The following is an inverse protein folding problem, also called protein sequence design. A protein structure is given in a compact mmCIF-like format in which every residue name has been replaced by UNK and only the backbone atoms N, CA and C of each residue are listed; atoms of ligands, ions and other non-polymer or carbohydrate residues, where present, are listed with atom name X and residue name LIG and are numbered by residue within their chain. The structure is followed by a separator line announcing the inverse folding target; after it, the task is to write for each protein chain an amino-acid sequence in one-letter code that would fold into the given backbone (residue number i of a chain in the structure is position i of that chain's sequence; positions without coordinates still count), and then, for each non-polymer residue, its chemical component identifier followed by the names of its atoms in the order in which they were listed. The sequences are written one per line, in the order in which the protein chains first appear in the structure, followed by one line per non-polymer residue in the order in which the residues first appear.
data_IF_787849150023
#
_entry.id   IF_787849150023
#
_cell.length_a   1.000
_cell.length_b   1.000
_cell.length_c   1.000
_cell.angle_alpha   90.00
_cell.angle_beta   90.00
_cell.angle_gamma   90.00
#
_symmetry.space_group_name_H-M   'P 1'
#
loop_
_entity.id
_entity.type
_entity.pdbx_description
1 polymer ?
2 polymer ?
3 polymer ?
4 non-polymer ?
5 non-polymer ?
6 water ?
#
loop_
_entity_poly.entity_id
_entity_poly.type
_entity_poly.pdbx_seq_one_letter_code
_entity_poly.pdbx_strand_id
2 'polydeoxyribonucleotide' '(DG)(DG)(DG)(DT)(DT)(DT)(DC)(DC)(DA)(DC)(DT)(DT)(DA)(DT)(DT)(DC)(DA)(DT)(DG)(DA)(DT)(DT)(DT)(DT)(DA)(DG)' ?
3 'polydeoxyribonucleotide' '(DC)(DC)(DT)(DA)(DA)(DA)(DA)(DT)(DC)(DA)(DT)(DG)(DA)(DA)(DT)(DA)(DA)(DG)(DT)(DG)(DG)(DA)(DA)(DA)(DC)(DC)' ?
#
# COMPACT_ATOMS: atom_id res chain seq x y z
N UNK A 8 -7.16 17.63 -4.29
CA UNK A 8 -7.03 16.61 -5.33
C UNK A 8 -5.65 15.95 -5.34
N UNK A 9 -5.61 14.64 -5.13
CA UNK A 9 -4.36 13.95 -4.81
C UNK A 9 -3.46 13.90 -6.03
N UNK A 10 -2.20 14.21 -5.84
CA UNK A 10 -1.22 14.10 -6.91
C UNK A 10 -1.27 12.69 -7.52
N UNK A 11 -1.25 12.55 -8.86
CA UNK A 11 -1.42 11.21 -9.44
C UNK A 11 -0.36 10.21 -9.03
N UNK A 12 0.91 10.62 -8.87
CA UNK A 12 1.96 9.70 -8.45
C UNK A 12 1.83 9.33 -6.97
N UNK A 13 1.41 10.28 -6.12
CA UNK A 13 1.04 9.93 -4.75
C UNK A 13 -0.07 8.89 -4.77
N UNK A 14 -1.05 9.08 -5.65
CA UNK A 14 -2.13 8.13 -5.79
C UNK A 14 -1.62 6.75 -6.18
N UNK A 15 -0.72 6.69 -7.16
CA UNK A 15 -0.18 5.39 -7.55
C UNK A 15 0.62 4.74 -6.40
N UNK A 16 1.43 5.52 -5.69
CA UNK A 16 2.20 4.93 -4.60
C UNK A 16 1.29 4.40 -3.50
N UNK A 17 0.19 5.12 -3.25
CA UNK A 17 -0.79 4.66 -2.27
C UNK A 17 -1.49 3.39 -2.75
N UNK A 18 -1.75 3.27 -4.06
CA UNK A 18 -2.38 2.07 -4.59
C UNK A 18 -1.43 0.89 -4.53
N UNK A 19 -0.13 1.13 -4.76
CA UNK A 19 0.84 0.07 -4.55
C UNK A 19 0.80 -0.43 -3.12
N UNK A 20 0.60 0.47 -2.18
CA UNK A 20 0.55 0.08 -0.78
C UNK A 20 -0.79 -0.56 -0.40
N UNK A 21 -1.91 0.02 -0.85
CA UNK A 21 -3.21 -0.32 -0.29
C UNK A 21 -4.24 -0.84 -1.30
N UNK A 22 -3.94 -0.83 -2.59
CA UNK A 22 -4.95 -1.25 -3.54
C UNK A 22 -4.96 -2.75 -3.78
N UNK A 23 -6.04 -3.21 -4.40
CA UNK A 23 -6.18 -4.61 -4.73
C UNK A 23 -7.04 -4.71 -5.99
N UNK A 24 -6.69 -5.62 -6.88
CA UNK A 24 -7.51 -5.93 -8.04
C UNK A 24 -8.34 -7.18 -7.77
N UNK A 25 -9.54 -7.20 -8.30
CA UNK A 25 -10.43 -8.32 -8.02
C UNK A 25 -11.01 -8.82 -9.32
N UNK A 26 -11.14 -10.14 -9.42
CA UNK A 26 -11.84 -10.74 -10.55
C UNK A 26 -12.70 -11.83 -9.96
N UNK A 27 -14.03 -11.67 -10.00
CA UNK A 27 -14.95 -12.68 -9.52
C UNK A 27 -15.51 -13.46 -10.70
N UNK A 28 -15.49 -14.79 -10.59
CA UNK A 28 -16.08 -15.69 -11.59
C UNK A 28 -16.99 -16.59 -10.79
N UNK A 29 -18.30 -16.33 -10.81
CA UNK A 29 -19.26 -16.89 -9.86
C UNK A 29 -20.26 -17.79 -10.56
N UNK A 30 -20.56 -18.92 -9.95
CA UNK A 30 -21.67 -19.72 -10.43
C UNK A 30 -22.93 -18.88 -10.44
N UNK A 31 -23.65 -18.89 -11.55
CA UNK A 31 -24.87 -18.07 -11.62
C UNK A 31 -25.89 -18.81 -12.45
N UNK A 32 -26.97 -19.28 -11.81
CA UNK A 32 -28.01 -20.06 -12.48
C UNK A 32 -28.77 -19.24 -13.51
N UNK A 33 -28.80 -17.92 -13.35
CA UNK A 33 -29.52 -17.05 -14.27
C UNK A 33 -28.66 -16.58 -15.44
N UNK A 34 -27.37 -16.94 -15.47
CA UNK A 34 -26.46 -16.56 -16.54
C UNK A 34 -26.47 -17.59 -17.66
N UNK A 35 -26.37 -17.11 -18.90
CA UNK A 35 -26.47 -18.01 -20.03
C UNK A 35 -25.37 -19.07 -20.00
N UNK A 36 -24.16 -18.71 -19.55
CA UNK A 36 -23.06 -19.66 -19.54
C UNK A 36 -22.89 -20.33 -18.21
N UNK A 37 -23.77 -20.08 -17.24
CA UNK A 37 -23.64 -20.66 -15.93
C UNK A 37 -22.76 -19.88 -14.97
N UNK A 38 -22.17 -18.77 -15.41
CA UNK A 38 -21.30 -17.98 -14.54
C UNK A 38 -21.51 -16.50 -14.87
N UNK A 39 -21.40 -15.64 -13.84
CA UNK A 39 -21.33 -14.20 -14.01
C UNK A 39 -19.96 -13.72 -13.50
N UNK A 40 -19.60 -12.49 -13.86
CA UNK A 40 -18.26 -11.99 -13.56
C UNK A 40 -18.37 -10.60 -12.94
N UNK A 41 -17.29 -10.18 -12.31
CA UNK A 41 -17.21 -8.84 -11.78
C UNK A 41 -15.73 -8.51 -11.72
N UNK A 42 -15.35 -7.36 -12.21
CA UNK A 42 -13.95 -6.98 -12.30
C UNK A 42 -13.79 -5.65 -11.59
N UNK A 43 -12.67 -5.43 -10.90
CA UNK A 43 -12.58 -4.15 -10.23
C UNK A 43 -11.28 -3.89 -9.49
N UNK A 44 -11.28 -2.74 -8.84
CA UNK A 44 -10.16 -2.20 -8.06
C UNK A 44 -10.74 -1.67 -6.76
N UNK A 45 -10.06 -1.94 -5.66
CA UNK A 45 -10.60 -1.52 -4.37
C UNK A 45 -9.46 -1.13 -3.44
N UNK A 46 -9.78 -0.23 -2.49
CA UNK A 46 -8.89 0.16 -1.39
C UNK A 46 -9.72 0.08 -0.11
N UNK A 47 -9.17 -0.55 0.92
CA UNK A 47 -9.85 -0.63 2.21
C UNK A 47 -8.93 -0.04 3.27
N UNK A 48 -9.48 0.90 4.05
CA UNK A 48 -8.74 1.68 5.02
C UNK A 48 -9.49 1.69 6.35
N UNK A 49 -8.80 2.06 7.40
CA UNK A 49 -9.48 2.32 8.67
C UNK A 49 -10.43 3.49 8.50
N UNK A 50 -11.56 3.47 9.24
CA UNK A 50 -12.56 4.54 9.12
C UNK A 50 -11.93 5.92 9.26
N UNK A 51 -10.89 6.06 10.07
CA UNK A 51 -10.30 7.38 10.28
C UNK A 51 -9.70 7.98 9.02
N UNK A 52 -9.38 7.16 8.01
CA UNK A 52 -8.86 7.67 6.75
C UNK A 52 -9.91 7.68 5.63
N UNK A 53 -11.19 7.75 5.99
CA UNK A 53 -12.24 7.79 4.98
C UNK A 53 -12.07 8.95 4.01
N UNK A 54 -11.51 10.08 4.47
CA UNK A 54 -11.40 11.23 3.59
C UNK A 54 -10.46 10.96 2.43
N UNK A 55 -9.48 10.09 2.60
CA UNK A 55 -8.65 9.71 1.46
C UNK A 55 -9.50 9.09 0.37
N UNK A 56 -10.35 8.12 0.76
CA UNK A 56 -11.20 7.45 -0.23
C UNK A 56 -12.17 8.43 -0.86
N UNK A 57 -12.70 9.37 -0.07
CA UNK A 57 -13.58 10.40 -0.65
C UNK A 57 -12.80 11.27 -1.62
N UNK A 58 -11.54 11.59 -1.27
CA UNK A 58 -10.71 12.39 -2.17
C UNK A 58 -10.40 11.63 -3.46
N UNK A 59 -10.10 10.33 -3.37
CA UNK A 59 -9.86 9.54 -4.58
C UNK A 59 -11.13 9.48 -5.43
N UNK A 60 -12.26 9.17 -4.79
CA UNK A 60 -13.53 9.08 -5.50
C UNK A 60 -13.84 10.35 -6.26
N UNK A 61 -13.62 11.50 -5.61
CA UNK A 61 -13.80 12.80 -6.23
C UNK A 61 -12.73 13.07 -7.29
N UNK A 62 -11.48 12.65 -7.05
CA UNK A 62 -10.41 12.89 -8.01
C UNK A 62 -10.63 12.08 -9.30
N UNK A 63 -11.15 10.88 -9.17
CA UNK A 63 -11.36 10.01 -10.33
C UNK A 63 -12.80 10.04 -10.83
N UNK A 64 -13.74 10.46 -9.98
CA UNK A 64 -15.16 10.43 -10.29
C UNK A 64 -15.66 9.00 -10.55
N UNK A 65 -15.20 8.04 -9.73
CA UNK A 65 -15.63 6.65 -9.87
C UNK A 65 -15.65 6.03 -8.47
N UNK A 66 -16.30 4.89 -8.37
CA UNK A 66 -16.25 4.06 -7.19
C UNK A 66 -17.37 4.36 -6.21
N UNK A 67 -17.66 3.36 -5.37
CA UNK A 67 -18.62 3.50 -4.29
C UNK A 67 -17.92 3.20 -2.97
N UNK A 68 -18.33 3.90 -1.92
CA UNK A 68 -17.70 3.81 -0.61
C UNK A 68 -18.70 3.18 0.36
N UNK A 69 -18.25 2.19 1.11
CA UNK A 69 -19.14 1.51 2.04
C UNK A 69 -18.34 1.08 3.24
N UNK A 70 -19.05 0.87 4.34
CA UNK A 70 -18.39 0.30 5.50
C UNK A 70 -17.88 -1.10 5.19
N UNK A 71 -16.83 -1.51 5.88
CA UNK A 71 -16.25 -2.82 5.64
C UNK A 71 -15.95 -3.38 7.02
N UNK A 72 -16.91 -4.10 7.58
CA UNK A 72 -16.76 -4.40 8.98
C UNK A 72 -16.98 -3.12 9.78
N UNK A 73 -16.60 -3.18 11.04
CA UNK A 73 -16.97 -2.10 11.94
C UNK A 73 -15.93 -0.99 12.06
N UNK A 74 -14.67 -1.25 11.66
CA UNK A 74 -13.63 -0.23 11.78
C UNK A 74 -13.08 0.26 10.45
N UNK A 75 -13.50 -0.31 9.34
CA UNK A 75 -12.86 0.02 8.07
C UNK A 75 -13.92 0.51 7.11
N UNK A 76 -13.45 1.13 6.02
CA UNK A 76 -14.32 1.55 4.93
C UNK A 76 -13.59 1.21 3.64
N UNK A 77 -14.35 0.85 2.61
CA UNK A 77 -13.80 0.49 1.31
C UNK A 77 -14.24 1.48 0.25
N UNK A 78 -13.35 1.75 -0.71
CA UNK A 78 -13.72 2.31 -2.01
C UNK A 78 -13.58 1.16 -3.01
N UNK A 79 -14.68 0.82 -3.69
CA UNK A 79 -14.69 -0.30 -4.62
C UNK A 79 -15.13 0.24 -5.97
N UNK A 80 -14.35 -0.07 -6.99
CA UNK A 80 -14.62 0.34 -8.37
C UNK A 80 -14.82 -0.93 -9.18
N UNK A 81 -16.06 -1.18 -9.61
CA UNK A 81 -16.31 -2.34 -10.45
C UNK A 81 -17.24 -2.05 -11.62
N UNK A 82 -17.93 -0.91 -11.62
CA UNK A 82 -18.70 -0.49 -12.79
C UNK A 82 -17.81 -0.44 -14.03
N UNK A 83 -18.20 -1.19 -15.05
CA UNK A 83 -17.27 -1.44 -16.13
C UNK A 83 -16.74 -0.16 -16.74
N UNK A 84 -17.63 0.79 -17.05
CA UNK A 84 -17.16 2.09 -17.54
C UNK A 84 -16.24 2.78 -16.55
N UNK A 85 -16.46 2.60 -15.24
CA UNK A 85 -15.53 3.24 -14.31
C UNK A 85 -14.13 2.68 -14.49
N UNK A 86 -14.01 1.43 -14.98
CA UNK A 86 -12.70 0.78 -14.99
C UNK A 86 -11.78 1.44 -16.02
N UNK A 87 -12.34 2.07 -17.07
CA UNK A 87 -11.49 2.80 -18.01
C UNK A 87 -10.70 3.91 -17.32
N UNK A 88 -11.29 4.56 -16.31
CA UNK A 88 -10.58 5.60 -15.56
C UNK A 88 -9.40 4.99 -14.81
N UNK A 89 -9.60 3.80 -14.22
CA UNK A 89 -8.50 3.07 -13.57
C UNK A 89 -7.39 2.78 -14.57
N UNK A 90 -7.76 2.25 -15.73
CA UNK A 90 -6.73 1.92 -16.72
C UNK A 90 -6.01 3.19 -17.17
N UNK A 91 -6.76 4.25 -17.49
CA UNK A 91 -6.11 5.49 -17.91
C UNK A 91 -5.08 5.97 -16.88
N UNK A 92 -5.44 5.93 -15.59
CA UNK A 92 -4.50 6.37 -14.56
C UNK A 92 -3.24 5.52 -14.55
N UNK A 93 -3.39 4.19 -14.50
CA UNK A 93 -2.22 3.35 -14.29
C UNK A 93 -1.41 3.15 -15.56
N UNK A 94 -2.00 3.45 -16.73
CA UNK A 94 -1.18 3.58 -17.95
C UNK A 94 -0.26 4.79 -17.85
N UNK A 95 -0.76 5.92 -17.35
CA UNK A 95 0.09 7.11 -17.22
C UNK A 95 1.02 7.07 -16.01
N UNK A 96 0.58 6.49 -14.88
CA UNK A 96 1.36 6.51 -13.64
C UNK A 96 1.47 5.09 -13.11
N UNK A 97 2.35 4.28 -13.69
CA UNK A 97 2.28 2.83 -13.49
C UNK A 97 2.75 2.40 -12.11
N UNK A 98 2.09 1.34 -11.59
CA UNK A 98 2.46 0.70 -10.33
C UNK A 98 3.87 0.13 -10.43
N UNK A 99 4.54 -0.02 -9.28
CA UNK A 99 5.89 -0.57 -9.31
C UNK A 99 6.13 -1.77 -8.40
N UNK A 100 5.18 -2.18 -7.54
CA UNK A 100 5.37 -3.41 -6.78
C UNK A 100 4.90 -4.61 -7.61
N UNK A 101 4.89 -5.82 -6.99
CA UNK A 101 4.35 -6.97 -7.71
C UNK A 101 2.90 -6.76 -8.09
N UNK A 102 2.22 -5.81 -7.45
CA UNK A 102 0.83 -5.50 -7.84
C UNK A 102 0.73 -5.08 -9.30
N UNK A 103 1.79 -4.55 -9.90
CA UNK A 103 1.71 -4.26 -11.33
C UNK A 103 1.36 -5.51 -12.10
N UNK A 104 1.83 -6.68 -11.63
CA UNK A 104 1.45 -7.91 -12.30
C UNK A 104 -0.04 -8.16 -12.20
N UNK A 105 -0.65 -7.81 -11.06
CA UNK A 105 -2.09 -8.01 -10.93
C UNK A 105 -2.84 -7.00 -11.79
N UNK A 106 -2.31 -5.77 -11.91
CA UNK A 106 -2.88 -4.82 -12.85
C UNK A 106 -2.86 -5.34 -14.28
N UNK A 107 -1.74 -5.94 -14.69
CA UNK A 107 -1.67 -6.49 -16.04
C UNK A 107 -2.73 -7.57 -16.28
N UNK A 108 -3.00 -8.41 -15.29
CA UNK A 108 -4.05 -9.43 -15.40
C UNK A 108 -5.43 -8.80 -15.43
N UNK A 109 -5.64 -7.79 -14.58
CA UNK A 109 -6.86 -6.98 -14.61
C UNK A 109 -7.12 -6.42 -16.01
N UNK A 110 -6.09 -5.87 -16.66
CA UNK A 110 -6.30 -5.37 -18.01
C UNK A 110 -6.65 -6.48 -18.98
N UNK A 111 -6.03 -7.64 -18.84
CA UNK A 111 -6.38 -8.75 -19.72
C UNK A 111 -7.83 -9.16 -19.53
N UNK A 112 -8.28 -9.22 -18.29
CA UNK A 112 -9.69 -9.54 -18.06
C UNK A 112 -10.59 -8.44 -18.62
N UNK A 113 -10.19 -7.18 -18.44
CA UNK A 113 -11.00 -6.09 -18.97
C UNK A 113 -11.17 -6.25 -20.48
N UNK A 114 -10.11 -6.68 -21.17
CA UNK A 114 -10.21 -6.82 -22.63
C UNK A 114 -11.18 -7.94 -23.02
N UNK A 115 -11.13 -9.06 -22.31
CA UNK A 115 -12.10 -10.14 -22.53
C UNK A 115 -13.52 -9.59 -22.43
N UNK A 116 -13.78 -8.81 -21.39
CA UNK A 116 -15.13 -8.34 -21.09
C UNK A 116 -15.57 -7.25 -22.04
N UNK A 117 -14.66 -6.34 -22.40
CA UNK A 117 -14.98 -5.33 -23.39
C UNK A 117 -15.46 -5.97 -24.70
N UNK A 118 -14.92 -7.13 -25.05
CA UNK A 118 -15.34 -7.85 -26.25
C UNK A 118 -16.59 -8.69 -26.01
N UNK A 119 -17.20 -8.55 -24.84
CA UNK A 119 -18.34 -9.36 -24.39
C UNK A 119 -18.08 -10.85 -24.47
N UNK A 120 -16.81 -11.26 -24.55
CA UNK A 120 -16.50 -12.69 -24.60
C UNK A 120 -16.83 -13.42 -23.31
N UNK A 121 -16.88 -12.72 -22.18
CA UNK A 121 -17.24 -13.36 -20.92
C UNK A 121 -18.67 -13.90 -20.92
N UNK A 122 -19.48 -13.56 -21.91
CA UNK A 122 -20.83 -14.11 -22.00
C UNK A 122 -20.87 -15.43 -22.74
N UNK A 123 -19.73 -15.93 -23.21
CA UNK A 123 -19.62 -17.23 -23.86
C UNK A 123 -18.65 -18.12 -23.08
N UNK A 124 -18.76 -19.43 -23.33
CA UNK A 124 -17.93 -20.41 -22.63
C UNK A 124 -16.44 -20.09 -22.74
N UNK A 125 -15.96 -19.73 -23.93
CA UNK A 125 -14.51 -19.57 -24.07
C UNK A 125 -14.00 -18.34 -23.33
N UNK A 126 -14.83 -17.30 -23.18
CA UNK A 126 -14.41 -16.12 -22.44
C UNK A 126 -14.29 -16.42 -20.96
N UNK A 127 -15.22 -17.23 -20.44
CA UNK A 127 -15.12 -17.73 -19.07
C UNK A 127 -13.84 -18.51 -18.90
N UNK A 128 -13.52 -19.39 -19.87
CA UNK A 128 -12.28 -20.15 -19.78
C UNK A 128 -11.06 -19.23 -19.74
N UNK A 129 -11.05 -18.19 -20.57
CA UNK A 129 -9.91 -17.29 -20.56
C UNK A 129 -9.81 -16.55 -19.23
N UNK A 130 -10.95 -16.11 -18.67
CA UNK A 130 -10.92 -15.43 -17.38
C UNK A 130 -10.44 -16.35 -16.27
N UNK A 131 -10.75 -17.65 -16.39
CA UNK A 131 -10.26 -18.60 -15.40
C UNK A 131 -8.75 -18.71 -15.48
N UNK A 132 -8.20 -18.77 -16.70
CA UNK A 132 -6.74 -18.81 -16.85
C UNK A 132 -6.09 -17.55 -16.30
N UNK A 133 -6.77 -16.40 -16.43
CA UNK A 133 -6.25 -15.14 -15.89
C UNK A 133 -6.30 -15.16 -14.35
N UNK A 134 -7.46 -15.55 -13.81
CA UNK A 134 -7.66 -15.55 -12.37
C UNK A 134 -6.69 -16.49 -11.67
N UNK A 135 -6.28 -17.57 -12.35
CA UNK A 135 -5.38 -18.53 -11.71
C UNK A 135 -4.06 -17.90 -11.33
N UNK A 136 -3.66 -16.83 -12.02
CA UNK A 136 -2.44 -16.11 -11.71
C UNK A 136 -2.65 -14.89 -10.82
N UNK A 137 -3.89 -14.56 -10.49
CA UNK A 137 -4.17 -13.31 -9.80
C UNK A 137 -4.34 -13.53 -8.30
N UNK A 138 -3.64 -12.74 -7.50
CA UNK A 138 -3.81 -12.73 -6.04
C UNK A 138 -3.69 -14.16 -5.54
N UNK A 139 -4.70 -14.67 -4.85
CA UNK A 139 -4.64 -16.03 -4.32
C UNK A 139 -5.06 -17.10 -5.34
N UNK A 140 -5.48 -16.71 -6.55
CA UNK A 140 -5.69 -17.71 -7.60
C UNK A 140 -7.06 -18.36 -7.56
N UNK A 141 -7.15 -19.54 -8.18
CA UNK A 141 -8.45 -20.19 -8.30
C UNK A 141 -8.91 -20.74 -6.96
N UNK A 142 -10.20 -20.67 -6.71
CA UNK A 142 -10.75 -21.37 -5.57
C UNK A 142 -10.80 -22.88 -5.84
N UNK A 143 -11.10 -23.64 -4.78
CA UNK A 143 -11.35 -25.06 -4.95
C UNK A 143 -12.48 -25.31 -5.95
N UNK A 144 -13.61 -24.63 -5.78
CA UNK A 144 -14.70 -24.76 -6.74
C UNK A 144 -14.20 -24.60 -8.17
N UNK A 145 -13.58 -23.47 -8.47
CA UNK A 145 -13.14 -23.23 -9.84
C UNK A 145 -12.13 -24.27 -10.28
N UNK A 146 -11.23 -24.69 -9.39
CA UNK A 146 -10.29 -25.75 -9.76
C UNK A 146 -11.05 -27.03 -10.07
N UNK A 147 -12.16 -27.27 -9.37
CA UNK A 147 -13.01 -28.41 -9.69
C UNK A 147 -13.64 -28.24 -11.06
N UNK A 148 -14.38 -27.14 -11.28
CA UNK A 148 -15.09 -26.93 -12.53
C UNK A 148 -14.17 -26.79 -13.71
N UNK A 149 -12.92 -26.40 -13.50
CA UNK A 149 -11.96 -26.19 -14.58
C UNK A 149 -10.66 -26.88 -14.21
N UNK A 150 -10.64 -28.21 -14.17
CA UNK A 150 -9.38 -28.94 -13.94
C UNK A 150 -8.42 -28.90 -15.12
N UNK A 151 -8.73 -28.14 -16.17
CA UNK A 151 -7.92 -28.13 -17.38
C UNK A 151 -6.47 -27.75 -17.09
N UNK A 152 -5.76 -27.27 -18.10
CA UNK A 152 -4.38 -26.82 -17.94
C UNK A 152 -4.40 -25.35 -17.55
N UNK A 153 -4.03 -25.06 -16.29
CA UNK A 153 -4.00 -23.70 -15.76
C UNK A 153 -2.70 -23.50 -14.99
N UNK A 154 -1.70 -22.93 -15.65
CA UNK A 154 -0.51 -22.45 -14.97
C UNK A 154 -0.81 -21.25 -14.08
N UNK A 155 -0.16 -21.22 -12.92
CA UNK A 155 -0.18 -20.09 -12.01
C UNK A 155 1.02 -19.18 -12.20
N UNK A 156 1.87 -19.45 -13.18
CA UNK A 156 3.11 -18.72 -13.34
C UNK A 156 2.85 -17.32 -13.90
N UNK A 157 3.65 -16.35 -13.46
CA UNK A 157 3.66 -15.04 -14.09
C UNK A 157 4.99 -14.39 -13.80
N UNK A 158 5.30 -13.36 -14.58
CA UNK A 158 6.63 -12.76 -14.50
C UNK A 158 6.75 -11.88 -13.25
N UNK A 159 7.96 -11.86 -12.70
CA UNK A 159 8.27 -10.99 -11.56
C UNK A 159 8.36 -9.54 -12.02
N UNK A 160 7.97 -8.62 -11.15
CA UNK A 160 8.12 -7.20 -11.40
C UNK A 160 9.42 -6.77 -10.74
N UNK A 161 10.19 -5.94 -11.42
CA UNK A 161 11.48 -5.49 -10.91
C UNK A 161 11.66 -4.03 -11.35
N UNK A 162 11.10 -3.09 -10.58
CA UNK A 162 11.12 -1.67 -10.95
C UNK A 162 11.66 -0.82 -9.80
N UNK A 163 12.24 0.33 -10.13
CA UNK A 163 12.72 1.22 -9.08
C UNK A 163 11.68 2.29 -8.79
N UNK A 164 11.79 2.88 -7.61
CA UNK A 164 11.01 4.04 -7.26
C UNK A 164 11.11 5.06 -8.39
N UNK A 165 10.00 5.58 -8.90
CA UNK A 165 10.09 6.56 -9.98
C UNK A 165 10.37 7.98 -9.51
N UNK A 166 9.99 8.30 -8.28
CA UNK A 166 10.09 9.67 -7.78
C UNK A 166 9.57 9.75 -6.34
N UNK A 167 9.69 10.92 -5.73
CA UNK A 167 9.40 11.09 -4.31
C UNK A 167 7.90 11.19 -4.03
N UNK A 168 7.10 11.53 -5.03
CA UNK A 168 5.65 11.52 -4.84
C UNK A 168 5.14 10.09 -4.70
N UNK A 169 5.60 9.20 -5.58
CA UNK A 169 5.31 7.78 -5.39
C UNK A 169 5.70 7.37 -3.99
N UNK A 170 6.91 7.77 -3.55
CA UNK A 170 7.34 7.36 -2.22
C UNK A 170 6.41 7.91 -1.13
N UNK A 171 5.96 9.16 -1.27
CA UNK A 171 5.04 9.71 -0.26
C UNK A 171 3.73 8.94 -0.20
N UNK A 172 3.22 8.52 -1.36
CA UNK A 172 1.97 7.74 -1.35
C UNK A 172 2.18 6.38 -0.73
N UNK A 173 3.29 5.73 -1.08
CA UNK A 173 3.57 4.40 -0.57
C UNK A 173 3.80 4.43 0.94
N UNK A 174 4.50 5.45 1.42
CA UNK A 174 4.77 5.61 2.84
C UNK A 174 3.49 5.96 3.59
N UNK A 175 2.59 6.71 2.95
CA UNK A 175 1.29 6.96 3.57
C UNK A 175 0.52 5.67 3.79
N UNK A 176 0.75 4.67 2.94
CA UNK A 176 0.19 3.36 3.21
C UNK A 176 0.94 2.49 4.22
N UNK A 177 2.25 2.32 4.01
CA UNK A 177 3.02 1.25 4.64
C UNK A 177 4.03 1.74 5.66
N UNK A 178 4.19 3.06 5.82
CA UNK A 178 5.27 3.58 6.64
C UNK A 178 4.85 3.73 8.10
N UNK A 179 5.86 4.01 8.94
CA UNK A 179 5.63 4.17 10.37
C UNK A 179 6.66 5.17 10.85
N UNK A 180 6.21 6.18 11.58
CA UNK A 180 7.06 7.16 12.27
C UNK A 180 6.97 6.92 13.77
N UNK A 181 8.07 6.61 14.41
CA UNK A 181 7.98 6.29 15.83
C UNK A 181 9.06 7.00 16.64
N UNK A 182 8.74 7.23 17.91
CA UNK A 182 9.71 7.66 18.92
C UNK A 182 10.01 6.45 19.77
N UNK A 183 11.26 6.00 19.76
CA UNK A 183 11.70 4.84 20.54
C UNK A 183 12.37 5.35 21.82
N UNK A 184 11.84 4.97 22.99
CA UNK A 184 12.41 5.33 24.28
C UNK A 184 13.16 4.12 24.82
N UNK A 185 14.47 4.24 24.92
CA UNK A 185 15.35 3.12 25.22
C UNK A 185 15.86 3.29 26.65
N UNK A 186 15.54 2.34 27.53
CA UNK A 186 16.20 2.23 28.82
C UNK A 186 17.70 2.32 28.62
N UNK A 187 18.35 3.22 29.35
CA UNK A 187 19.74 3.51 29.02
C UNK A 187 20.54 3.81 30.29
N UNK A 188 21.83 3.50 30.23
CA UNK A 188 22.76 3.92 31.27
C UNK A 188 23.11 5.41 31.06
N UNK A 189 22.20 6.15 30.46
CA UNK A 189 22.40 7.58 30.27
C UNK A 189 22.16 8.33 31.58
N UNK A 190 22.58 9.58 31.62
CA UNK A 190 22.33 10.41 32.80
C UNK A 190 20.85 10.42 33.14
N UNK A 191 19.99 10.68 32.14
CA UNK A 191 18.55 10.65 32.32
C UNK A 191 18.02 9.23 32.39
N UNK A 192 18.79 8.23 31.98
CA UNK A 192 18.34 6.86 32.04
C UNK A 192 17.45 6.42 30.89
N UNK A 193 17.21 7.29 29.92
CA UNK A 193 16.36 6.96 28.77
C UNK A 193 16.97 7.61 27.54
N UNK A 194 17.15 6.83 26.48
CA UNK A 194 17.67 7.33 25.23
C UNK A 194 16.47 7.55 24.31
N UNK A 195 16.43 8.69 23.63
CA UNK A 195 15.40 8.99 22.66
C UNK A 195 15.94 8.64 21.28
N UNK A 196 15.21 7.80 20.54
CA UNK A 196 15.62 7.42 19.18
C UNK A 196 14.42 7.56 18.24
N UNK A 197 14.60 8.26 17.13
CA UNK A 197 13.54 8.38 16.13
C UNK A 197 13.73 7.25 15.14
N UNK A 198 12.65 6.60 14.75
CA UNK A 198 12.72 5.52 13.78
C UNK A 198 11.73 5.77 12.64
N UNK A 199 12.17 5.50 11.42
CA UNK A 199 11.33 5.47 10.24
C UNK A 199 11.36 4.06 9.69
N UNK A 200 10.19 3.48 9.45
CA UNK A 200 10.10 2.07 9.12
C UNK A 200 9.06 1.85 8.04
N UNK A 201 9.40 1.00 7.08
CA UNK A 201 8.47 0.57 6.05
C UNK A 201 8.55 -0.94 5.94
N UNK A 202 7.39 -1.58 5.95
CA UNK A 202 7.28 -3.02 6.01
C UNK A 202 6.69 -3.56 4.71
N UNK A 203 7.17 -4.70 4.26
CA UNK A 203 6.63 -5.25 3.02
C UNK A 203 6.99 -6.71 2.92
N UNK A 204 6.06 -7.48 2.33
CA UNK A 204 6.30 -8.89 2.06
C UNK A 204 7.59 -9.08 1.28
N UNK A 205 8.24 -10.22 1.55
CA UNK A 205 9.53 -10.50 0.94
C UNK A 205 9.49 -10.58 -0.58
N UNK A 206 8.30 -10.72 -1.18
CA UNK A 206 8.29 -10.76 -2.64
C UNK A 206 8.76 -9.45 -3.24
N UNK A 207 8.77 -8.35 -2.51
CA UNK A 207 9.28 -7.10 -3.06
C UNK A 207 10.61 -6.68 -2.44
N UNK A 208 11.47 -7.68 -2.24
CA UNK A 208 12.81 -7.42 -1.69
C UNK A 208 13.60 -6.46 -2.56
N UNK A 209 13.55 -6.62 -3.89
CA UNK A 209 14.33 -5.73 -4.73
C UNK A 209 13.91 -4.28 -4.53
N UNK A 210 12.60 -4.04 -4.57
CA UNK A 210 12.12 -2.67 -4.32
C UNK A 210 12.55 -2.20 -2.94
N UNK A 211 12.45 -3.06 -1.93
CA UNK A 211 12.81 -2.59 -0.59
C UNK A 211 14.29 -2.28 -0.51
N UNK A 212 15.12 -3.16 -1.06
CA UNK A 212 16.56 -2.93 -1.04
C UNK A 212 16.92 -1.61 -1.72
N UNK A 213 16.18 -1.25 -2.76
CA UNK A 213 16.46 -0.02 -3.48
C UNK A 213 16.18 1.21 -2.65
N UNK A 214 15.33 1.11 -1.62
CA UNK A 214 15.15 2.23 -0.72
C UNK A 214 16.48 2.70 -0.15
N UNK A 215 17.34 1.74 0.22
CA UNK A 215 18.64 2.09 0.79
C UNK A 215 19.37 3.06 -0.12
N UNK A 216 19.44 2.72 -1.41
CA UNK A 216 20.20 3.53 -2.34
C UNK A 216 19.42 4.77 -2.76
N UNK A 217 18.10 4.64 -2.92
CA UNK A 217 17.30 5.80 -3.32
C UNK A 217 17.36 6.90 -2.27
N UNK A 218 17.21 6.56 -1.00
CA UNK A 218 17.22 7.56 0.07
C UNK A 218 18.61 7.85 0.62
N UNK A 219 19.61 7.03 0.29
CA UNK A 219 20.94 7.25 0.81
C UNK A 219 21.12 6.91 2.27
N UNK A 220 20.33 5.98 2.81
CA UNK A 220 20.42 5.65 4.23
C UNK A 220 19.60 4.40 4.52
N UNK A 221 19.73 3.91 5.76
CA UNK A 221 18.85 2.87 6.28
C UNK A 221 19.37 1.47 6.02
N UNK A 222 18.67 0.50 6.62
CA UNK A 222 19.00 -0.92 6.59
C UNK A 222 17.74 -1.70 6.31
N UNK A 223 17.90 -2.95 5.85
CA UNK A 223 16.79 -3.88 5.65
C UNK A 223 16.92 -5.00 6.66
N UNK A 224 15.84 -5.32 7.34
CA UNK A 224 15.79 -6.47 8.22
C UNK A 224 14.72 -7.43 7.71
N UNK A 225 14.93 -8.72 7.92
CA UNK A 225 13.90 -9.72 7.62
C UNK A 225 13.33 -10.26 8.92
N UNK A 226 12.06 -10.66 8.88
CA UNK A 226 11.40 -11.22 10.03
C UNK A 226 10.44 -12.33 9.61
N UNK A 227 10.22 -13.27 10.52
CA UNK A 227 9.47 -14.48 10.24
C UNK A 227 8.27 -14.58 11.18
N UNK A 228 7.27 -15.34 10.72
CA UNK A 228 6.23 -15.84 11.62
C UNK A 228 5.71 -17.11 10.93
N UNK A 229 6.16 -18.26 11.42
CA UNK A 229 5.81 -19.53 10.76
C UNK A 229 6.30 -19.40 9.32
N UNK A 230 5.53 -19.86 8.34
CA UNK A 230 6.00 -19.69 6.97
C UNK A 230 6.08 -18.23 6.53
N UNK A 231 5.47 -17.30 7.26
CA UNK A 231 5.21 -15.95 6.77
C UNK A 231 6.40 -15.05 7.05
N UNK A 232 6.96 -14.47 6.00
CA UNK A 232 8.16 -13.65 6.11
C UNK A 232 7.91 -12.25 5.55
N UNK A 233 8.52 -11.23 6.16
CA UNK A 233 8.45 -9.90 5.61
C UNK A 233 9.77 -9.17 5.85
N UNK A 234 9.92 -8.05 5.17
CA UNK A 234 11.10 -7.21 5.27
C UNK A 234 10.71 -5.88 5.87
N UNK A 235 11.69 -5.21 6.45
CA UNK A 235 11.48 -3.88 7.00
C UNK A 235 12.67 -3.04 6.61
N UNK A 236 12.39 -1.92 5.95
CA UNK A 236 13.38 -0.87 5.73
C UNK A 236 13.35 0.05 6.93
N UNK A 237 14.51 0.32 7.54
CA UNK A 237 14.53 1.12 8.77
C UNK A 237 15.65 2.15 8.74
N UNK A 238 15.32 3.36 9.23
CA UNK A 238 16.31 4.41 9.45
C UNK A 238 16.19 4.84 10.90
N UNK A 239 17.34 4.91 11.62
CA UNK A 239 17.35 5.54 12.94
C UNK A 239 18.46 6.57 13.14
N UNK A 240 19.46 6.64 12.27
CA UNK A 240 20.55 7.60 12.48
C UNK A 240 20.01 9.02 12.38
N UNK A 241 20.20 9.83 13.43
CA UNK A 241 19.48 11.10 13.50
C UNK A 241 19.81 12.01 12.31
N UNK A 242 21.10 12.10 11.92
CA UNK A 242 21.41 12.98 10.80
C UNK A 242 20.72 12.51 9.53
N UNK A 243 20.58 11.20 9.33
CA UNK A 243 19.83 10.70 8.17
C UNK A 243 18.35 11.04 8.26
N UNK A 244 17.76 10.86 9.44
CA UNK A 244 16.38 11.24 9.66
C UNK A 244 16.18 12.73 9.38
N UNK A 245 17.08 13.55 9.91
CA UNK A 245 16.85 14.99 9.87
C UNK A 245 17.19 15.57 8.51
N UNK A 246 18.21 15.07 7.84
CA UNK A 246 18.67 15.66 6.59
C UNK A 246 18.21 14.91 5.36
N UNK A 247 17.68 13.69 5.50
CA UNK A 247 17.25 12.94 4.32
C UNK A 247 15.78 12.58 4.38
N UNK A 248 15.31 12.00 5.49
CA UNK A 248 13.92 11.55 5.53
C UNK A 248 12.98 12.72 5.70
N UNK A 249 13.22 13.58 6.68
CA UNK A 249 12.27 14.67 6.98
C UNK A 249 12.12 15.60 5.77
N UNK A 250 13.19 16.02 5.10
CA UNK A 250 12.99 16.91 3.94
C UNK A 250 12.16 16.26 2.84
N UNK A 251 12.35 14.97 2.61
CA UNK A 251 11.61 14.29 1.55
C UNK A 251 10.12 14.48 1.76
N UNK A 252 9.64 14.25 2.97
CA UNK A 252 8.21 14.33 3.23
C UNK A 252 7.75 15.75 3.54
N UNK A 253 8.66 16.65 3.87
CA UNK A 253 8.29 18.06 3.91
C UNK A 253 7.94 18.59 2.53
N UNK A 254 8.62 18.10 1.47
CA UNK A 254 8.38 18.56 0.11
C UNK A 254 7.44 17.66 -0.67
N UNK A 255 7.05 16.53 -0.11
CA UNK A 255 6.20 15.56 -0.80
C UNK A 255 5.22 15.07 0.25
N UNK A 256 4.03 15.68 0.27
CA UNK A 256 3.18 15.62 1.45
C UNK A 256 2.52 14.25 1.58
N UNK A 257 2.56 13.72 2.81
CA UNK A 257 1.84 12.51 3.17
C UNK A 257 0.33 12.78 3.17
N UNK A 258 -0.44 11.72 2.98
CA UNK A 258 -1.89 11.83 3.05
C UNK A 258 -2.41 10.95 4.20
N UNK A 259 -3.56 11.32 4.72
CA UNK A 259 -4.16 10.56 5.81
C UNK A 259 -3.58 10.94 7.15
N UNK A 260 -3.95 10.17 8.18
CA UNK A 260 -3.56 10.55 9.52
C UNK A 260 -2.07 10.34 9.75
N UNK A 261 -1.41 9.54 8.91
CA UNK A 261 0.04 9.42 9.07
C UNK A 261 0.69 10.79 8.96
N UNK A 262 0.06 11.73 8.23
CA UNK A 262 0.59 13.08 8.20
C UNK A 262 0.73 13.67 9.60
N UNK A 263 -0.24 13.41 10.47
CA UNK A 263 -0.18 13.89 11.84
C UNK A 263 0.97 13.23 12.60
N UNK A 264 1.15 11.92 12.40
CA UNK A 264 2.30 11.26 12.98
C UNK A 264 3.60 11.92 12.56
N UNK A 265 3.75 12.16 11.26
CA UNK A 265 4.94 12.83 10.76
C UNK A 265 5.16 14.19 11.43
N UNK A 266 4.08 14.95 11.62
CA UNK A 266 4.21 16.28 12.24
C UNK A 266 4.70 16.18 13.68
N UNK A 267 4.06 15.32 14.48
CA UNK A 267 4.56 15.09 15.83
C UNK A 267 6.01 14.62 15.84
N UNK A 268 6.33 13.69 14.94
CA UNK A 268 7.70 13.19 14.83
C UNK A 268 8.69 14.32 14.61
N UNK A 269 8.30 15.27 13.75
CA UNK A 269 9.19 16.37 13.45
C UNK A 269 9.36 17.28 14.68
N UNK A 270 8.30 17.44 15.47
CA UNK A 270 8.43 18.18 16.73
C UNK A 270 9.52 17.58 17.60
N UNK A 271 9.58 16.24 17.68
CA UNK A 271 10.64 15.63 18.48
C UNK A 271 12.00 15.83 17.83
N UNK A 272 12.08 15.69 16.50
CA UNK A 272 13.36 15.95 15.83
C UNK A 272 13.86 17.37 16.13
N UNK A 273 12.95 18.33 16.21
CA UNK A 273 13.36 19.69 16.55
C UNK A 273 13.96 19.73 17.96
N UNK A 274 13.33 19.06 18.91
CA UNK A 274 13.89 19.00 20.25
C UNK A 274 15.28 18.39 20.23
N UNK A 275 15.46 17.28 19.49
CA UNK A 275 16.76 16.61 19.43
C UNK A 275 17.81 17.51 18.78
N UNK A 276 17.42 18.24 17.72
CA UNK A 276 18.38 19.11 17.05
C UNK A 276 18.99 20.13 18.01
N UNK A 277 18.19 20.63 18.96
CA UNK A 277 18.61 21.59 19.95
C UNK A 277 19.23 20.93 21.19
N UNK A 278 19.38 19.62 21.19
CA UNK A 278 19.87 18.87 22.33
C UNK A 278 18.91 18.90 23.52
N UNK A 279 17.66 19.34 23.33
CA UNK A 279 16.72 19.33 24.44
C UNK A 279 16.35 17.91 24.90
N UNK A 280 16.59 16.88 24.08
CA UNK A 280 16.23 15.55 24.57
C UNK A 280 17.12 15.10 25.72
N UNK A 281 18.23 15.79 25.96
CA UNK A 281 19.11 15.48 27.08
C UNK A 281 18.73 16.24 28.35
N UNK A 282 17.60 16.97 28.33
CA UNK A 282 17.11 17.69 29.48
C UNK A 282 15.86 17.00 30.02
N UNK A 283 15.65 17.13 31.33
CA UNK A 283 14.49 16.49 31.95
C UNK A 283 13.19 17.04 31.38
N UNK A 284 13.14 18.34 31.09
CA UNK A 284 11.90 18.89 30.57
C UNK A 284 11.73 18.51 29.09
N UNK A 285 12.82 18.55 28.33
CA UNK A 285 12.75 18.08 26.94
C UNK A 285 12.30 16.64 26.85
N UNK A 286 12.91 15.75 27.65
CA UNK A 286 12.51 14.35 27.65
C UNK A 286 11.04 14.19 28.02
N UNK A 287 10.56 14.95 29.01
CA UNK A 287 9.17 14.80 29.40
C UNK A 287 8.23 15.28 28.31
N UNK A 288 8.60 16.33 27.60
CA UNK A 288 7.78 16.77 26.47
C UNK A 288 7.73 15.70 25.40
N UNK A 289 8.89 15.12 25.07
CA UNK A 289 8.98 14.02 24.10
C UNK A 289 8.11 12.85 24.55
N UNK A 290 8.08 12.57 25.85
CA UNK A 290 7.22 11.48 26.30
C UNK A 290 5.76 11.81 26.00
N UNK A 291 5.36 13.05 26.26
CA UNK A 291 3.99 13.45 26.00
C UNK A 291 3.65 13.26 24.52
N UNK A 292 4.54 13.75 23.64
CA UNK A 292 4.30 13.60 22.21
C UNK A 292 4.15 12.12 21.85
N UNK A 293 5.08 11.29 22.31
CA UNK A 293 5.01 9.88 21.94
C UNK A 293 3.70 9.27 22.41
N UNK A 294 3.24 9.66 23.59
CA UNK A 294 1.98 9.15 24.10
C UNK A 294 0.83 9.57 23.19
N UNK A 295 0.87 10.80 22.70
CA UNK A 295 -0.14 11.28 21.76
C UNK A 295 -0.14 10.43 20.49
N UNK A 296 1.05 10.17 19.92
CA UNK A 296 1.12 9.40 18.67
C UNK A 296 0.65 7.97 18.89
N UNK A 297 1.20 7.32 19.91
CA UNK A 297 0.95 5.90 20.12
C UNK A 297 -0.50 5.68 20.56
N UNK A 298 -1.05 6.59 21.35
CA UNK A 298 -2.46 6.53 21.73
C UNK A 298 -3.34 6.26 20.52
N UNK A 299 -3.22 7.11 19.50
CA UNK A 299 -4.13 7.08 18.37
C UNK A 299 -3.92 5.96 17.36
N UNK A 300 -3.10 4.95 17.69
CA UNK A 300 -2.81 3.87 16.74
C UNK A 300 -2.49 2.52 17.37
#
# INVERSE_FOLDING_TARGET
MASSRRESINPWILTGFADAEGSFLLRIRNNNKSSVGYSTELGFQITLHNKDKSILENIQSTWKVGVIANSGDNAVSLKVTRFEDLKVIIDHFEKYPLITQKLGDYKLFKQAFSVMENKEHLKENGIKELVRIKAKLNWGLTDELKKAFPENISKERSLINKNIPNFKWLAGFTSGEGNFAVNLIKSKSKLGVQVQLTFRITQHIKDKNLMNSLITYLGCGYIYEQNKSEFSWLEFRVTKFSDINDKIIPVFQENTLIGVKLEDFEDWCKVAKLIEEKKHLTESGLDEIKKIKLNMNKGR
#
